data_IF_784845482260
#
_entry.id   IF_784845482260
#
_cell.length_a   1.000
_cell.length_b   1.000
_cell.length_c   1.000
_cell.angle_alpha   90.00
_cell.angle_beta   90.00
_cell.angle_gamma   90.00
#
_symmetry.space_group_name_H-M   'P 1'
#
loop_
_entity.id
_entity.type
_entity.pdbx_description
1 polymer ?
#
# COMPACT_ATOMS: atom_id res chain seq x y z
N UNK A 1 -7.99 -17.47 38.09
CA UNK A 1 -8.17 -17.03 36.92
C UNK A 1 -8.03 -15.53 36.15
N UNK A 2 -6.86 -15.75 35.49
CA UNK A 2 -6.34 -13.99 35.27
C UNK A 2 -7.05 -13.83 34.01
N UNK A 3 -7.49 -12.99 33.89
CA UNK A 3 -8.35 -11.86 32.76
C UNK A 3 -6.91 -11.17 32.18
N UNK A 4 -6.80 -12.07 30.75
CA UNK A 4 -5.65 -11.83 29.81
C UNK A 4 -6.22 -10.86 29.36
N UNK A 5 -6.33 -9.38 29.53
CA UNK A 5 -6.69 -8.40 28.25
C UNK A 5 -6.18 -8.65 27.01
N UNK A 6 -5.96 -9.40 26.73
CA UNK A 6 -5.34 -9.56 24.47
C UNK A 6 -5.71 -7.33 24.08
N UNK A 7 -5.14 -7.17 24.42
CA UNK A 7 -4.66 -5.69 24.28
C UNK A 7 -3.57 -6.31 22.63
N UNK A 8 -4.20 -6.75 21.71
CA UNK A 8 -3.75 -7.55 20.86
C UNK A 8 -3.68 -5.87 19.78
N UNK A 9 -2.75 -5.31 20.18
CA UNK A 9 -2.52 -3.91 18.84
C UNK A 9 -2.64 -4.91 17.59
N UNK A 10 -3.72 -4.67 16.79
CA UNK A 10 -4.52 -5.29 15.73
C UNK A 10 -3.28 -4.16 14.74
N UNK A 11 -2.90 -4.51 14.13
CA UNK A 11 -2.12 -3.91 12.75
C UNK A 11 -3.12 -3.87 11.81
N UNK A 12 -4.12 -2.46 11.84
CA UNK A 12 -4.74 -2.56 10.72
C UNK A 12 -4.25 -1.69 9.56
N UNK A 13 -4.82 -1.54 8.73
CA UNK A 13 -4.84 -0.63 7.13
C UNK A 13 -4.26 0.99 7.54
N UNK A 14 -5.29 0.94 8.53
CA UNK A 14 -5.10 2.53 8.63
C UNK A 14 -3.78 3.07 9.30
N UNK A 15 -2.80 1.97 10.12
CA UNK A 15 -1.96 2.08 10.71
C UNK A 15 -0.68 1.88 10.11
N UNK A 16 -0.78 0.72 9.28
CA UNK A 16 0.28 1.03 8.21
C UNK A 16 0.47 1.84 7.08
N UNK A 17 -1.13 2.50 6.91
CA UNK A 17 -0.57 3.46 5.61
C UNK A 17 -0.39 4.85 6.24
N UNK A 18 -0.59 5.19 8.01
CA UNK A 18 0.10 6.21 8.40
C UNK A 18 1.54 6.06 8.26
N UNK A 19 1.97 4.73 8.68
CA UNK A 19 3.58 4.67 8.81
C UNK A 19 4.16 4.72 7.70
N UNK A 20 3.45 3.92 5.97
CA UNK A 20 3.91 4.18 4.46
C UNK A 20 3.98 5.65 4.68
N UNK A 21 3.24 6.27 4.95
CA UNK A 21 2.93 8.12 4.55
C UNK A 21 4.60 8.68 5.28
N UNK A 22 4.35 8.49 6.45
CA UNK A 22 5.19 8.84 6.88
C UNK A 22 6.82 8.45 6.67
N UNK A 23 6.85 7.55 6.35
CA UNK A 23 7.98 6.66 5.65
C UNK A 23 8.44 7.64 4.73
N UNK A 24 7.40 7.82 3.75
CA UNK A 24 7.81 8.56 2.39
C UNK A 24 7.87 9.90 2.59
N UNK A 25 7.56 10.51 3.60
CA UNK A 25 7.42 11.83 4.54
C UNK A 25 9.34 11.97 4.85
N UNK A 26 9.93 11.04 5.48
CA UNK A 26 11.08 10.75 5.65
C UNK A 26 11.68 10.98 4.98
N UNK A 27 11.99 10.30 3.53
CA UNK A 27 12.61 10.48 2.34
C UNK A 27 12.66 12.05 1.90
N UNK A 28 11.65 13.17 2.27
CA UNK A 28 11.48 14.24 1.45
C UNK A 28 10.51 13.78 0.14
N UNK A 29 9.69 12.99 0.26
CA UNK A 29 8.27 12.55 -0.48
C UNK A 29 7.19 12.88 0.15
N UNK A 30 6.31 13.56 -1.11
CA UNK A 30 4.85 13.91 -0.80
C UNK A 30 3.98 12.75 -0.38
N UNK A 31 3.91 11.95 0.73
CA UNK A 31 3.96 10.63 1.67
C UNK A 31 2.33 10.03 1.16
N UNK A 32 1.58 10.66 1.32
CA UNK A 32 -0.05 11.11 0.75
C UNK A 32 -0.24 10.28 -0.73
N UNK A 33 0.52 11.07 -1.50
CA UNK A 33 0.36 10.85 -3.18
C UNK A 33 1.34 9.87 -3.32
N UNK A 34 2.60 9.89 -2.89
CA UNK A 34 2.77 8.00 -3.15
C UNK A 34 2.47 6.97 -2.53
N UNK A 35 1.88 7.12 -1.50
CA UNK A 35 0.99 5.81 -0.98
C UNK A 35 -0.12 5.79 -1.90
N UNK A 36 -1.11 6.68 -2.37
CA UNK A 36 -2.13 6.35 -3.19
C UNK A 36 -1.91 6.22 -4.86
N UNK A 37 -0.60 6.49 -5.39
CA UNK A 37 0.34 6.09 -6.06
C UNK A 37 0.96 4.19 -6.57
N UNK A 38 1.07 3.62 -5.25
CA UNK A 38 1.88 2.63 -4.71
C UNK A 38 0.46 1.45 -4.90
N UNK A 39 -1.34 2.04 -4.09
CA UNK A 39 -2.17 1.07 -4.48
C UNK A 39 -2.46 1.09 -5.29
N UNK A 40 -2.16 2.35 -6.64
CA UNK A 40 -2.87 1.88 -7.90
C UNK A 40 -2.16 1.45 -8.69
N UNK A 41 -0.64 1.41 -8.88
CA UNK A 41 0.40 0.35 -9.20
C UNK A 41 0.30 -1.41 -8.93
N UNK A 42 -0.36 -1.41 -7.40
CA UNK A 42 -1.00 -2.66 -7.16
C UNK A 42 -2.24 -3.13 -7.55
N UNK A 43 -2.82 -2.32 -7.64
CA UNK A 43 -4.45 -2.65 -8.86
C UNK A 43 -3.82 -2.90 -9.69
N UNK A 44 -3.46 -1.34 -10.74
CA UNK A 44 -2.87 -2.16 -12.21
C UNK A 44 -2.18 -3.19 -12.34
N UNK A 45 -1.06 -3.66 -12.25
CA UNK A 45 -0.18 -4.44 -12.01
C UNK A 45 -0.14 -5.21 -11.12
N UNK A 46 -0.97 -6.98 -11.13
CA UNK A 46 -0.94 -7.92 -10.26
C UNK A 46 0.47 -7.86 -9.81
N UNK A 47 0.40 -7.29 -8.83
CA UNK A 47 2.37 -7.53 -8.00
C UNK A 47 2.62 -9.17 -8.32
N UNK A 48 1.51 -10.29 -7.94
CA UNK A 48 1.60 -11.37 -8.50
C UNK A 48 1.69 -11.79 -9.88
N UNK A 49 3.25 -12.18 -10.00
CA UNK A 49 3.45 -13.90 -10.49
C UNK A 49 5.11 -13.86 -10.52
N UNK A 50 5.69 -13.27 -10.03
CA UNK A 50 7.46 -12.99 -9.97
C UNK A 50 7.80 -12.86 -8.54
N UNK A 51 7.36 -11.86 -7.68
CA UNK A 51 7.71 -11.21 -6.24
C UNK A 51 7.56 -12.20 -5.47
N UNK A 52 7.27 -13.62 -5.27
CA UNK A 52 7.08 -14.36 -4.11
C UNK A 52 6.28 -13.90 -2.97
N UNK A 53 6.91 -14.06 -1.95
CA UNK A 53 5.69 -14.37 -0.47
C UNK A 53 6.09 -12.33 -0.25
N UNK A 54 7.01 -11.38 -0.38
CA UNK A 54 7.14 -10.33 -0.24
C UNK A 54 5.98 -9.10 -1.77
N UNK A 55 5.69 -10.01 -2.80
CA UNK A 55 4.74 -9.46 -3.73
C UNK A 55 3.14 -10.10 -3.15
N UNK A 56 2.66 -10.90 -2.68
CA UNK A 56 1.81 -11.12 -1.70
C UNK A 56 1.83 -10.62 -0.89
N UNK A 57 2.21 -10.24 -0.14
CA UNK A 57 2.22 -9.42 0.92
C UNK A 57 1.86 -8.08 1.08
N UNK A 58 2.78 -7.64 -0.08
CA UNK A 58 2.36 -6.10 -0.48
C UNK A 58 0.92 -6.10 -1.01
N UNK A 59 0.48 -6.80 -1.83
CA UNK A 59 -0.73 -6.92 -2.31
C UNK A 59 -1.83 -7.20 -1.50
N UNK A 60 -1.69 -8.03 -0.12
CA UNK A 60 -2.75 -7.51 0.95
C UNK A 60 -3.00 -6.29 1.73
N UNK A 61 -1.48 -5.41 1.55
CA UNK A 61 -1.61 -4.42 2.58
C UNK A 61 -1.89 -3.41 1.59
N UNK A 62 -1.76 -3.80 -0.06
CA UNK A 62 -2.05 -2.32 -0.51
C UNK A 62 -3.38 -2.44 -1.50
N UNK A 63 -4.25 -3.61 -1.13
CA UNK A 63 -5.44 -3.81 -1.47
C UNK A 63 -6.60 -3.08 -0.62
N UNK A 64 -6.89 -2.18 -0.67
CA UNK A 64 -8.09 -1.65 0.38
C UNK A 64 -9.04 -2.21 0.69
N UNK A 65 -9.86 -3.01 -0.66
CA UNK A 65 -10.98 -3.35 -0.56
C UNK A 65 -11.05 -5.31 -0.40
N UNK A 66 -9.76 -5.68 -0.13
CA UNK A 66 -9.48 -6.86 0.58
C UNK A 66 -9.98 -7.57 1.69
N UNK A 67 -10.44 -6.56 3.12
CA UNK A 67 -11.11 -6.65 4.19
C UNK A 67 -12.46 -5.99 4.63
N UNK A 68 -12.54 -6.38 5.90
CA UNK A 68 -13.67 -5.70 6.39
C UNK A 68 -13.32 -3.67 6.28
N UNK A 69 -14.18 -3.08 6.13
CA UNK A 69 -14.37 -1.53 5.80
C UNK A 69 -13.50 -1.01 7.15
N UNK A 70 -12.01 -0.60 6.83
CA UNK A 70 -11.30 0.35 8.24
C UNK A 70 -11.60 1.10 8.18
N UNK A 71 -12.97 1.84 7.66
CA UNK A 71 -13.13 3.81 7.65
C UNK A 71 -11.76 4.19 7.11
N UNK A 72 -11.44 3.74 6.03
CA UNK A 72 -10.10 4.04 5.32
C UNK A 72 -11.03 5.44 4.46
N UNK A 73 -10.11 6.76 4.42
CA UNK A 73 -10.54 7.27 3.76
C UNK A 73 -10.55 7.15 1.95
N UNK A 74 -11.63 7.58 1.47
CA UNK A 74 -12.52 7.14 0.40
C UNK A 74 -11.31 7.26 -0.97
N UNK A 75 -10.09 7.87 -1.03
CA UNK A 75 -9.19 8.28 -2.05
C UNK A 75 -8.18 6.96 -2.52
N UNK A 76 -8.08 6.06 -1.19
CA UNK A 76 -7.29 4.41 -1.26
C UNK A 76 -7.78 3.75 -1.88
N UNK A 77 -9.68 4.12 -1.57
CA UNK A 77 -10.37 2.97 -2.75
C UNK A 77 -10.32 3.44 -4.07
N UNK A 78 -10.45 4.75 -4.28
CA UNK A 78 -10.92 5.23 -5.56
C UNK A 78 -9.22 5.07 -6.02
N UNK A 79 -8.18 4.92 -5.79
CA UNK A 79 -6.79 4.41 -6.06
C UNK A 79 -6.43 3.70 -6.64
N UNK A 80 -7.12 2.31 -6.34
CA UNK A 80 -7.63 0.94 -6.23
C UNK A 80 -8.53 0.69 -7.36
N UNK A 81 -9.46 1.01 -7.26
CA UNK A 81 -10.99 1.44 -8.45
C UNK A 81 -10.41 1.97 -10.15
N UNK A 82 -9.76 2.34 -9.89
CA UNK A 82 -8.91 3.48 -11.13
C UNK A 82 -7.81 3.34 -11.46
N UNK A 83 -7.10 2.16 -11.91
CA UNK A 83 -6.05 1.81 -12.10
C UNK A 83 -5.01 1.95 -13.16
N UNK A 84 -5.63 3.49 -13.72
CA UNK A 84 -5.18 3.35 -15.10
C UNK A 84 -3.92 4.76 -14.60
N UNK A 85 -3.01 4.99 -15.66
CA UNK A 85 -2.05 5.96 -15.57
C UNK A 85 -1.66 6.64 -14.38
N UNK A 86 -1.11 5.46 -13.45
CA UNK A 86 -0.83 5.81 -12.10
C UNK A 86 -0.15 6.92 -11.91
N UNK A 87 1.12 6.75 -13.01
CA UNK A 87 2.66 7.28 -13.26
C UNK A 87 2.05 9.27 -13.41
N UNK A 88 1.02 9.17 -14.13
CA UNK A 88 0.10 10.25 -14.40
C UNK A 88 -0.36 10.96 -13.89
N UNK A 89 -1.44 10.71 -13.04
CA UNK A 89 -2.17 10.49 -11.97
C UNK A 89 -1.74 10.92 -10.53
N UNK A 90 -0.72 10.13 -10.34
CA UNK A 90 0.36 10.50 -9.03
C UNK A 90 1.53 11.01 -9.47
N UNK A 91 1.84 11.87 -10.29
CA UNK A 91 3.12 12.08 -10.80
C UNK A 91 3.93 13.14 -10.14
N UNK A 92 3.20 13.71 -9.00
CA UNK A 92 4.13 14.53 -7.77
C UNK A 92 5.06 13.34 -6.56
N UNK A 93 4.20 11.86 -7.01
CA UNK A 93 5.65 11.34 -6.66
C UNK A 93 6.61 10.89 -7.56
N UNK A 94 7.61 10.09 -7.67
CA UNK A 94 8.73 10.48 -8.66
C UNK A 94 9.11 8.86 -8.09
N UNK A 95 8.83 8.19 -7.42
CA UNK A 95 8.87 7.26 -7.13
C UNK A 95 7.78 5.81 -7.53
N UNK A 96 8.02 4.66 -8.55
CA UNK A 96 6.93 3.56 -8.25
C UNK A 96 7.43 2.87 -7.32
N UNK A 97 5.95 1.76 -7.12
CA UNK A 97 6.11 0.50 -6.05
C UNK A 97 7.03 -0.27 -6.93
N UNK A 98 7.34 -0.63 -8.36
CA UNK A 98 8.62 -1.54 -8.73
C UNK A 98 10.12 -1.33 -8.70
N UNK A 99 10.19 0.69 -8.33
CA UNK A 99 11.61 0.44 -8.26
C UNK A 99 12.28 -0.15 -6.84
N UNK A 100 11.28 -0.47 -5.94
CA UNK A 100 11.54 -1.22 -4.36
C UNK A 100 11.32 -2.68 -4.52
N UNK A 101 10.33 -3.51 -5.42
CA UNK A 101 10.30 -4.46 -4.94
C UNK A 101 10.69 -5.71 -6.37
N UNK A 102 11.40 -5.04 -7.08
CA UNK A 102 12.13 -5.66 -8.43
C UNK A 102 12.89 -7.11 -7.55
N UNK A 103 12.87 -8.11 -7.62
CA UNK A 103 13.40 -9.98 -7.43
C UNK A 103 14.47 -9.79 -9.04
N UNK A 104 15.78 -9.36 -8.93
CA UNK A 104 16.58 -9.62 -10.39
C UNK A 104 16.73 -11.07 -10.33
N UNK A 105 15.87 -11.93 -10.98
CA UNK A 105 16.21 -12.80 -11.36
C UNK A 105 16.91 -12.86 -12.31
N UNK A 106 18.12 -13.09 -12.72
CA UNK A 106 19.50 -13.59 -13.47
C UNK A 106 18.95 -14.99 -13.72
#
# INVERSE_FOLDING_TARGET
MRDVRQDAVGVDRRTIYGMLESKFQDFGLPGRVCLLRFICETAQWKISRHNGLTGDLLRILLTPSSSADEDLPDDYTLAEEQPDDCDKTYSRCPIGIYDYITSTEE
#
